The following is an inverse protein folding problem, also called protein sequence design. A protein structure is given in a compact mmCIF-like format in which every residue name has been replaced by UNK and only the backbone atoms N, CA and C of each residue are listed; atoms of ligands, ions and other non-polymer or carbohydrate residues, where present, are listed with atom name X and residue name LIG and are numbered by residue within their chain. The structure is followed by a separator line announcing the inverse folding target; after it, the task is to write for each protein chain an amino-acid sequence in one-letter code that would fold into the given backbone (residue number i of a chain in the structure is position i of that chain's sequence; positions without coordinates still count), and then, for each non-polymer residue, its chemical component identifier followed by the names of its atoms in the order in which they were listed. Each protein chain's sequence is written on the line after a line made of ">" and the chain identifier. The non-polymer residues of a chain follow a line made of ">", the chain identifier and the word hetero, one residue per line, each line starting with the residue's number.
data_IF_388941571326
#
_entry.id   IF_388941571326
#
_cell.length_a   1.000
_cell.length_b   1.000
_cell.length_c   1.000
_cell.angle_alpha   90.00
_cell.angle_beta   90.00
_cell.angle_gamma   90.00
#
_symmetry.space_group_name_H-M   'P 1'
#
loop_
_entity.id
_entity.type
_entity.pdbx_description
1 polymer ?
#
# COMPACT_ATOMS: atom_id res chain seq x y z
N UNK A 1 -16.38 38.25 49.11
CA UNK A 1 -15.55 38.75 47.96
C UNK A 1 -15.06 37.78 47.65
N UNK A 2 -15.11 37.10 46.34
CA UNK A 2 -15.95 37.36 45.01
C UNK A 2 -15.23 36.58 44.09
N UNK A 3 -16.29 35.96 43.57
CA UNK A 3 -16.58 34.68 42.19
C UNK A 3 -15.41 35.40 41.26
N UNK A 4 -14.73 34.15 40.52
CA UNK A 4 -14.69 34.41 38.97
C UNK A 4 -14.83 33.35 37.91
N UNK A 5 -15.75 33.21 37.88
CA UNK A 5 -15.80 32.40 36.83
C UNK A 5 -15.51 32.99 35.44
N UNK A 6 -14.83 32.28 34.43
CA UNK A 6 -14.74 32.63 33.07
C UNK A 6 -14.92 31.14 32.56
N UNK A 7 -16.27 31.43 31.66
CA UNK A 7 -16.73 30.07 30.90
C UNK A 7 -15.69 30.00 29.95
N UNK A 8 -15.64 28.62 29.60
CA UNK A 8 -15.16 27.55 28.25
C UNK A 8 -16.32 28.06 27.29
N UNK A 9 -15.92 28.81 26.29
CA UNK A 9 -17.04 29.20 25.51
C UNK A 9 -16.13 28.18 24.37
N UNK A 10 -16.99 26.95 24.04
CA UNK A 10 -17.20 26.17 23.07
C UNK A 10 -17.40 26.35 22.03
N UNK A 11 -16.08 26.74 21.17
CA UNK A 11 -16.44 26.82 20.05
C UNK A 11 -16.73 25.88 19.02
N UNK A 12 -17.98 25.35 18.84
CA UNK A 12 -18.55 24.72 17.83
C UNK A 12 -17.92 25.55 16.23
N UNK A 13 -17.33 24.90 15.47
CA UNK A 13 -17.37 25.68 14.23
C UNK A 13 -18.60 25.28 13.79
N UNK A 14 -18.76 26.24 12.74
CA UNK A 14 -20.10 25.88 12.24
C UNK A 14 -19.55 25.61 10.81
N UNK A 15 -20.82 24.24 10.34
CA UNK A 15 -20.12 23.91 8.87
C UNK A 15 -20.29 24.76 7.99
N UNK A 16 -19.18 24.69 7.32
CA UNK A 16 -18.86 25.44 5.44
C UNK A 16 -19.98 24.84 5.12
N UNK A 17 -21.24 25.56 3.94
CA UNK A 17 -21.73 24.65 3.13
C UNK A 17 -20.94 25.09 2.03
N UNK A 18 -20.51 23.85 1.31
CA UNK A 18 -19.94 24.43 -0.24
C UNK A 18 -20.88 23.71 -1.08
N UNK A 19 -20.65 24.26 -2.50
CA UNK A 19 -21.59 24.38 -3.91
C UNK A 19 -20.78 22.82 -4.53
N UNK A 20 -21.09 21.65 -4.46
CA UNK A 20 -20.10 20.45 -5.16
C UNK A 20 -20.81 20.64 -6.35
N UNK A 21 -21.88 20.54 -7.05
CA UNK A 21 -22.12 21.02 -8.45
C UNK A 21 -23.60 21.67 -8.15
N UNK A 22 -24.14 22.39 -9.88
CA UNK A 22 -24.81 23.35 -9.54
C UNK A 22 -26.34 22.98 -8.96
N UNK A 23 -26.27 23.43 -7.58
CA UNK A 23 -27.65 23.56 -7.01
C UNK A 23 -27.42 22.33 -5.85
N UNK A 24 -26.35 21.65 -5.45
CA UNK A 24 -25.81 20.47 -4.71
C UNK A 24 -24.71 21.07 -3.45
N UNK A 25 -25.42 20.47 -2.41
CA UNK A 25 -24.47 21.47 -1.29
C UNK A 25 -24.64 20.57 0.00
N UNK A 26 -23.03 20.62 0.39
CA UNK A 26 -23.15 19.70 1.67
C UNK A 26 -22.52 20.21 2.30
N UNK A 27 -22.87 19.82 4.01
CA UNK A 27 -21.87 21.07 5.20
C UNK A 27 -21.09 20.40 5.71
N UNK A 28 -19.24 20.92 5.81
CA UNK A 28 -18.60 20.04 5.99
C UNK A 28 -17.96 20.91 7.84
N UNK A 29 -17.97 19.93 8.75
CA UNK A 29 -16.90 20.02 10.04
C UNK A 29 -15.65 20.79 9.85
N UNK A 30 -15.41 22.00 10.62
CA UNK A 30 -14.21 22.64 10.10
C UNK A 30 -12.92 22.07 10.78
N UNK A 31 -12.29 21.01 10.43
CA UNK A 31 -11.05 20.37 11.27
C UNK A 31 -9.59 20.36 10.71
N UNK A 32 -8.40 20.02 11.00
CA UNK A 32 -7.60 20.53 9.94
C UNK A 32 -7.80 19.77 8.67
N UNK A 33 -7.75 20.68 7.41
CA UNK A 33 -7.95 21.05 6.32
C UNK A 33 -7.14 19.67 4.99
N UNK A 34 -6.34 18.83 5.65
CA UNK A 34 -5.38 18.31 4.83
C UNK A 34 -5.80 17.05 4.25
N UNK A 35 -6.65 16.11 4.89
CA UNK A 35 -7.41 15.00 4.70
C UNK A 35 -8.62 14.95 3.83
N UNK A 36 -9.18 16.16 4.57
CA UNK A 36 -10.80 16.05 3.73
C UNK A 36 -10.73 16.38 2.20
N UNK A 37 -9.88 17.37 1.95
CA UNK A 37 -9.52 17.97 0.88
C UNK A 37 -9.19 17.33 -0.27
N UNK A 38 -8.28 16.02 0.26
CA UNK A 38 -7.61 14.89 -0.47
C UNK A 38 -8.72 13.72 -0.68
N UNK A 39 -9.88 13.55 0.06
CA UNK A 39 -10.78 12.66 -0.08
C UNK A 39 -11.85 13.62 -1.11
N UNK A 40 -11.74 14.63 -0.94
CA UNK A 40 -13.00 15.42 -2.12
C UNK A 40 -12.73 15.22 -3.64
N UNK A 41 -11.08 16.01 -3.62
CA UNK A 41 -11.00 15.73 -4.81
C UNK A 41 -10.37 14.08 -5.92
N UNK A 42 -10.19 13.20 -4.43
CA UNK A 42 -10.18 11.72 -5.43
C UNK A 42 -11.44 11.80 -5.58
N UNK A 43 -12.65 11.76 -5.00
CA UNK A 43 -13.74 11.64 -5.41
C UNK A 43 -14.40 12.39 -6.44
N UNK A 44 -14.12 13.08 -6.89
CA UNK A 44 -14.44 14.57 -8.13
C UNK A 44 -13.51 13.66 -9.25
N UNK A 45 -12.44 13.33 -9.15
CA UNK A 45 -11.55 12.99 -10.06
C UNK A 45 -12.00 11.51 -10.44
N UNK A 46 -12.76 11.23 -9.59
CA UNK A 46 -12.77 9.54 -10.25
C UNK A 46 -14.64 9.74 -11.08
N UNK A 47 -15.56 10.22 -10.85
CA UNK A 47 -16.43 10.58 -11.82
C UNK A 47 -16.25 11.41 -12.71
N UNK A 48 -14.90 12.55 -12.92
CA UNK A 48 -14.38 12.33 -14.32
C UNK A 48 -13.90 11.66 -15.43
N UNK A 49 -12.92 10.37 -14.67
CA UNK A 49 -13.22 9.26 -15.39
C UNK A 49 -14.30 8.35 -15.45
N UNK A 50 -14.90 8.49 -15.03
CA UNK A 50 -16.36 7.51 -14.61
C UNK A 50 -17.61 7.97 -16.21
N UNK A 51 -17.57 9.69 -16.30
CA UNK A 51 -18.21 9.70 -17.52
C UNK A 51 -17.86 9.98 -18.62
N UNK A 52 -16.52 9.42 -19.00
CA UNK A 52 -16.05 9.41 -20.73
C UNK A 52 -15.48 10.66 -21.17
N UNK A 53 -14.59 10.75 -21.01
CA UNK A 53 -13.19 11.67 -21.15
C UNK A 53 -13.05 11.92 -22.59
N UNK A 54 -13.63 13.15 -23.17
CA UNK A 54 -13.33 13.58 -24.18
C UNK A 54 -12.30 13.08 -25.06
N UNK A 55 -12.58 12.38 -26.11
CA UNK A 55 -11.06 12.35 -27.28
C UNK A 55 -10.71 13.86 -27.88
N UNK A 56 -9.31 14.54 -27.38
CA UNK A 56 -8.80 15.23 -28.15
C UNK A 56 -8.63 15.27 -29.43
N UNK A 57 -8.48 16.28 -30.19
CA UNK A 57 -8.39 16.57 -31.80
C UNK A 57 -7.06 16.23 -31.87
N UNK A 58 -6.52 15.47 -33.36
CA UNK A 58 -5.55 14.91 -33.50
C UNK A 58 -4.34 16.52 -34.23
N UNK A 59 -3.68 16.44 -33.03
CA UNK A 59 -2.72 17.95 -33.10
C UNK A 59 -1.37 17.18 -34.21
N UNK A 60 -0.80 18.07 -35.17
CA UNK A 60 -0.03 17.98 -36.24
C UNK A 60 1.38 17.17 -36.04
N UNK A 61 2.11 16.62 -36.53
CA UNK A 61 3.44 15.72 -36.66
C UNK A 61 4.52 16.83 -36.11
N UNK A 62 5.26 16.40 -35.36
CA UNK A 62 6.41 17.27 -35.13
C UNK A 62 7.63 16.52 -35.28
N UNK A 63 8.10 17.44 -36.45
CA UNK A 63 9.79 17.63 -36.44
C UNK A 63 11.10 16.33 -36.12
N UNK A 64 11.18 16.27 -36.91
CA UNK A 64 12.93 15.61 -36.98
C UNK A 64 13.80 16.31 -36.98
N UNK A 65 14.50 16.02 -35.62
CA UNK A 65 15.74 16.59 -35.06
C UNK A 65 16.46 15.70 -35.09
N UNK A 66 17.49 15.29 -35.82
CA UNK A 66 18.73 14.40 -35.55
C UNK A 66 19.91 15.10 -35.45
N UNK A 67 20.58 14.94 -33.76
CA UNK A 67 21.76 15.31 -33.78
C UNK A 67 22.53 13.97 -33.02
N UNK A 68 23.06 13.15 -33.59
CA UNK A 68 24.01 11.93 -32.88
C UNK A 68 25.33 12.77 -32.96
N UNK A 69 25.65 12.93 -30.95
CA UNK A 69 26.55 12.62 -30.85
C UNK A 69 27.58 11.79 -30.31
N UNK A 70 28.83 11.49 -30.62
CA UNK A 70 29.72 10.25 -30.78
C UNK A 70 29.68 9.28 -29.35
N UNK A 71 29.34 8.14 -28.31
CA UNK A 71 29.68 7.82 -27.21
C UNK A 71 30.69 7.47 -27.61
N UNK A 72 32.18 6.72 -26.79
CA UNK A 72 33.18 6.46 -26.58
C UNK A 72 32.96 4.92 -26.58
N UNK A 73 33.73 4.02 -26.68
CA UNK A 73 34.19 2.57 -26.87
C UNK A 73 33.73 2.21 -25.36
N UNK A 74 32.56 1.63 -24.44
CA UNK A 74 32.73 0.49 -23.32
C UNK A 74 33.73 -0.74 -24.02
N UNK A 75 34.52 -0.93 -22.64
CA UNK A 75 35.43 -2.04 -23.20
C UNK A 75 34.29 -3.42 -22.55
N UNK A 76 34.74 -4.42 -23.25
CA UNK A 76 34.13 -5.42 -23.06
C UNK A 76 34.80 -5.82 -22.32
N UNK A 77 34.13 -6.24 -20.80
CA UNK A 77 34.71 -7.30 -19.86
C UNK A 77 33.19 -8.11 -20.03
N UNK A 78 33.57 -9.29 -20.39
CA UNK A 78 32.99 -10.46 -20.48
C UNK A 78 32.77 -11.17 -19.44
N UNK A 79 31.95 -10.78 -18.30
CA UNK A 79 31.45 -11.49 -17.38
C UNK A 79 30.10 -11.93 -17.50
N UNK A 80 30.33 -13.63 -17.71
CA UNK A 80 28.90 -14.19 -17.89
C UNK A 80 27.96 -13.95 -16.85
N UNK A 81 26.69 -13.31 -17.60
CA UNK A 81 25.61 -12.87 -16.62
C UNK A 81 25.27 -13.92 -15.54
N UNK A 82 24.73 -14.20 -14.33
CA UNK A 82 24.35 -14.43 -13.59
C UNK A 82 23.18 -15.59 -13.82
N UNK A 83 23.32 -16.87 -14.02
CA UNK A 83 21.44 -17.41 -14.46
C UNK A 83 20.56 -16.78 -13.99
N UNK A 84 19.88 -16.21 -15.38
CA UNK A 84 18.54 -15.82 -15.39
C UNK A 84 17.84 -16.39 -14.28
N UNK A 85 16.78 -16.10 -12.86
CA UNK A 85 15.90 -16.28 -12.20
C UNK A 85 15.44 -17.08 -12.72
N UNK A 86 15.03 -18.72 -12.23
CA UNK A 86 13.73 -19.91 -13.19
C UNK A 86 12.81 -19.21 -12.42
N UNK A 87 11.50 -18.26 -13.51
CA UNK A 87 10.47 -18.43 -13.11
C UNK A 87 9.52 -19.69 -12.37
N UNK A 88 9.30 -19.48 -11.32
CA UNK A 88 8.67 -21.29 -11.15
C UNK A 88 7.93 -21.38 -11.90
N UNK A 89 8.06 -23.00 -12.28
CA UNK A 89 7.17 -23.37 -13.41
C UNK A 89 5.68 -23.03 -13.43
N UNK A 90 4.96 -22.75 -14.07
CA UNK A 90 3.18 -22.36 -14.07
C UNK A 90 3.19 -21.58 -13.38
N UNK A 91 3.52 -20.49 -12.66
CA UNK A 91 3.40 -19.33 -12.21
C UNK A 91 1.92 -18.31 -12.55
N UNK A 92 2.07 -18.41 -13.71
CA UNK A 92 1.22 -17.40 -14.76
C UNK A 92 -0.40 -18.41 -14.61
N UNK A 93 0.26 -19.83 -14.91
CA UNK A 93 -1.39 -20.54 -14.66
C UNK A 93 -2.26 -20.80 -13.47
N UNK A 94 -0.92 -20.26 -12.34
CA UNK A 94 -1.42 -19.84 -10.94
C UNK A 94 -2.47 -18.91 -10.80
N UNK A 95 -1.90 -17.53 -11.47
CA UNK A 95 -2.64 -16.40 -11.36
C UNK A 95 -3.96 -16.41 -12.01
N UNK A 96 -3.86 -17.42 -13.36
CA UNK A 96 -5.01 -17.58 -14.22
C UNK A 96 -6.08 -18.41 -13.06
N UNK A 97 -5.72 -19.53 -12.21
CA UNK A 97 -6.69 -19.90 -11.18
C UNK A 97 -7.34 -18.87 -10.52
N UNK A 98 -5.89 -17.88 -9.99
CA UNK A 98 -6.35 -17.15 -8.69
C UNK A 98 -7.29 -16.15 -9.25
N UNK A 99 -7.18 -15.53 -10.57
CA UNK A 99 -8.28 -14.64 -11.22
C UNK A 99 -9.85 -15.45 -11.08
N UNK A 100 -10.02 -16.79 -11.32
CA UNK A 100 -10.59 -17.49 -11.50
C UNK A 100 -11.07 -18.10 -10.36
N UNK A 101 -10.50 -18.09 -8.96
CA UNK A 101 -11.24 -18.88 -7.63
C UNK A 101 -11.29 -16.90 -7.26
N UNK A 102 -10.95 -16.02 -7.48
CA UNK A 102 -11.92 -14.52 -7.19
C UNK A 102 -13.07 -14.34 -7.18
N UNK A 103 -13.07 -14.52 -8.92
CA UNK A 103 -14.35 -14.27 -9.33
C UNK A 103 -15.53 -15.43 -9.16
N UNK A 104 -15.37 -16.32 -8.51
CA UNK A 104 -16.11 -17.48 -8.37
C UNK A 104 -16.68 -17.23 -6.39
N UNK A 105 -15.73 -16.78 -5.99
CA UNK A 105 -15.81 -15.97 -4.68
C UNK A 105 -16.70 -14.80 -4.54
N UNK A 106 -16.12 -13.70 -5.32
CA UNK A 106 -16.76 -12.20 -5.53
C UNK A 106 -18.62 -12.58 -6.56
N UNK A 107 -18.71 -13.44 -7.17
CA UNK A 107 -20.00 -13.68 -8.05
C UNK A 107 -21.06 -14.74 -6.65
N UNK A 108 -20.27 -15.42 -5.75
CA UNK A 108 -21.41 -16.16 -4.74
C UNK A 108 -22.62 -15.55 -3.88
N UNK A 109 -23.42 -15.88 -3.93
CA UNK A 109 -24.25 -15.21 -3.09
C UNK A 109 -24.44 -15.21 -1.40
N UNK A 110 -23.90 -14.49 -0.40
CA UNK A 110 -23.37 -15.02 0.87
C UNK A 110 -24.42 -14.72 1.69
N UNK A 111 -25.88 -13.75 1.16
CA UNK A 111 -26.88 -13.04 2.27
C UNK A 111 -27.14 -13.96 3.07
N UNK A 112 -27.28 -15.42 3.09
CA UNK A 112 -27.80 -16.36 4.16
C UNK A 112 -27.17 -17.00 4.75
N UNK A 113 -25.61 -16.60 4.88
CA UNK A 113 -24.53 -17.04 5.66
C UNK A 113 -24.49 -17.03 7.10
N UNK A 114 -24.68 -17.84 8.15
CA UNK A 114 -24.30 -17.98 9.22
C UNK A 114 -23.50 -17.04 9.89
N UNK A 115 -23.64 -16.57 10.49
CA UNK A 115 -22.54 -15.16 11.18
C UNK A 115 -21.40 -16.05 11.82
N UNK A 116 -21.32 -16.89 12.04
CA UNK A 116 -19.78 -17.72 12.11
C UNK A 116 -19.19 -18.05 11.13
N UNK A 117 -20.14 -18.77 9.83
CA UNK A 117 -19.24 -18.95 8.85
C UNK A 117 -18.67 -17.76 8.21
N UNK A 118 -19.53 -16.56 8.10
CA UNK A 118 -19.06 -15.30 7.30
C UNK A 118 -17.79 -14.77 8.14
N UNK A 119 -17.80 -14.45 9.28
CA UNK A 119 -16.82 -14.18 10.32
C UNK A 119 -15.45 -15.39 9.50
N UNK A 120 -15.46 -16.38 9.37
CA UNK A 120 -14.45 -17.15 8.49
C UNK A 120 -13.92 -16.90 7.75
N UNK A 121 -15.20 -16.31 6.66
CA UNK A 121 -14.97 -16.27 5.34
C UNK A 121 -14.28 -14.90 5.32
N UNK A 122 -15.00 -14.02 5.84
CA UNK A 122 -13.77 -12.38 6.21
C UNK A 122 -12.34 -12.37 6.73
N UNK A 123 -12.00 -13.48 7.66
CA UNK A 123 -11.18 -13.44 8.09
C UNK A 123 -9.85 -14.18 6.98
N UNK A 124 -10.39 -15.45 6.38
CA UNK A 124 -9.58 -15.89 5.61
C UNK A 124 -9.08 -15.05 3.91
N UNK A 125 -10.34 -13.85 3.26
CA UNK A 125 -10.31 -13.49 2.20
C UNK A 125 -9.10 -12.04 2.77
N UNK A 126 -9.47 -11.92 4.19
CA UNK A 126 -8.70 -10.64 4.46
C UNK A 126 -7.09 -11.30 4.67
N UNK A 127 -7.12 -12.25 5.26
CA UNK A 127 -5.38 -13.01 5.03
C UNK A 127 -4.74 -13.15 3.91
N UNK A 128 -5.55 -13.75 3.04
CA UNK A 128 -4.77 -13.57 1.29
C UNK A 128 -4.87 -12.51 0.70
N UNK A 129 -6.09 -11.38 0.41
CA UNK A 129 -5.49 -10.19 0.31
C UNK A 129 -4.20 -9.79 1.08
N UNK A 130 -4.24 -9.77 2.37
CA UNK A 130 -2.82 -9.09 3.19
C UNK A 130 -1.01 -9.95 2.67
N UNK A 131 -1.65 -10.81 2.38
CA UNK A 131 -0.43 -11.55 1.51
C UNK A 131 0.06 -11.43 0.38
N UNK A 132 -1.01 -10.84 -0.14
CA UNK A 132 -0.72 -10.62 -1.97
C UNK A 132 -0.32 -9.32 -2.26
N UNK A 133 -0.85 -8.52 -1.70
CA UNK A 133 -0.71 -7.16 -1.31
C UNK A 133 1.17 -7.10 -0.66
N UNK A 134 1.47 -7.68 0.50
CA UNK A 134 2.93 -8.17 0.77
C UNK A 134 3.09 -8.20 -0.50
N UNK A 135 3.05 -9.23 -1.38
CA UNK A 135 4.28 -9.61 -2.43
C UNK A 135 4.26 -8.52 -3.58
N UNK A 136 2.77 -8.33 -3.71
CA UNK A 136 3.31 -7.50 -4.77
C UNK A 136 3.76 -5.83 -4.32
N UNK A 137 4.06 -5.29 -3.01
CA UNK A 137 4.64 -4.71 -2.83
C UNK A 137 6.28 -5.27 -3.13
N UNK A 138 6.87 -6.22 -2.84
CA UNK A 138 8.19 -7.10 -2.90
C UNK A 138 8.47 -6.70 -4.51
N UNK A 139 7.29 -7.09 -5.54
CA UNK A 139 7.65 -7.20 -7.03
C UNK A 139 7.70 -5.50 -7.42
N UNK A 140 7.04 -4.47 -6.91
CA UNK A 140 6.89 -3.35 -7.26
C UNK A 140 8.39 -2.82 -7.03
N UNK A 141 8.78 -2.95 -5.77
CA UNK A 141 10.59 -2.97 -5.12
C UNK A 141 11.51 -3.46 -5.99
N UNK A 142 10.74 -4.82 -6.55
CA UNK A 142 11.66 -5.37 -8.02
C UNK A 142 11.81 -4.76 -9.17
N UNK A 143 10.67 -3.72 -9.82
CA UNK A 143 10.47 -3.75 -10.86
C UNK A 143 11.00 -2.51 -10.87
N UNK A 144 11.04 -1.18 -9.90
CA UNK A 144 11.87 -0.01 -9.56
C UNK A 144 13.03 -0.30 -9.93
N UNK A 145 14.26 -1.51 -8.65
CA UNK A 145 15.22 -1.45 -8.83
C UNK A 145 16.07 -1.90 -10.27
N UNK A 146 15.08 -2.88 -10.71
CA UNK A 146 15.61 -3.32 -12.64
C UNK A 146 16.13 -1.99 -13.50
N UNK A 147 14.38 -1.18 -13.43
CA UNK A 147 15.00 0.33 -13.88
C UNK A 147 14.06 -0.38 -15.24
N UNK A 148 13.59 -1.23 -15.51
CA UNK A 148 12.54 -1.41 -17.41
C UNK A 148 11.94 -0.25 -17.40
N UNK A 149 11.27 -0.38 -16.35
CA UNK A 149 10.23 1.11 -16.11
C UNK A 149 10.60 2.37 -17.25
N UNK A 150 11.93 2.45 -16.93
CA UNK A 150 12.78 3.85 -17.81
C UNK A 150 13.11 3.68 -19.21
N UNK A 151 12.38 2.61 -19.94
CA UNK A 151 12.09 2.46 -21.50
C UNK A 151 10.68 3.43 -22.04
N UNK A 152 9.86 3.39 -21.28
CA UNK A 152 8.58 4.07 -21.23
C UNK A 152 8.70 6.04 -20.98
N UNK A 153 8.39 6.71 -21.34
CA UNK A 153 8.83 8.30 -21.26
C UNK A 153 8.02 8.79 -20.39
N UNK A 154 8.58 7.97 -18.90
CA UNK A 154 7.98 8.35 -17.74
C UNK A 154 9.03 9.02 -17.09
N UNK A 155 8.93 10.12 -16.14
CA UNK A 155 10.46 11.03 -15.18
C UNK A 155 10.41 10.17 -14.38
N UNK A 156 9.29 9.37 -13.52
CA UNK A 156 9.16 8.83 -12.09
C UNK A 156 8.82 7.56 -12.46
N UNK A 157 9.32 6.30 -11.38
CA UNK A 157 8.81 5.23 -11.07
C UNK A 157 7.23 5.38 -10.75
N UNK A 158 6.76 6.22 -9.96
CA UNK A 158 5.76 6.41 -9.04
C UNK A 158 4.78 7.21 -10.36
N UNK A 159 5.47 8.12 -11.30
CA UNK A 159 4.30 8.22 -12.26
C UNK A 159 3.95 7.20 -12.99
N UNK A 160 5.17 6.34 -13.14
CA UNK A 160 4.86 5.24 -14.53
C UNK A 160 3.97 4.22 -13.70
N UNK A 161 4.12 4.17 -12.33
CA UNK A 161 2.57 3.20 -11.48
C UNK A 161 1.46 3.62 -11.74
N UNK A 162 1.57 4.90 -11.74
CA UNK A 162 0.44 5.51 -11.66
C UNK A 162 -0.63 5.54 -12.77
N UNK A 163 0.11 5.64 -14.15
CA UNK A 163 -0.01 5.56 -15.48
C UNK A 163 -0.57 4.05 -15.35
N UNK A 164 0.55 2.62 -15.21
CA UNK A 164 -0.15 1.47 -15.49
C UNK A 164 -1.21 0.95 -14.90
N UNK A 165 -1.48 1.34 -13.90
CA UNK A 165 -2.68 0.61 -12.78
C UNK A 165 -3.27 1.77 -12.34
N UNK A 166 -3.42 3.21 -12.80
CA UNK A 166 -4.41 3.96 -13.09
C UNK A 166 -4.40 4.52 -11.53
N UNK A 167 -3.77 4.80 -10.74
CA UNK A 167 -3.61 4.93 -9.48
C UNK A 167 -3.59 6.73 -9.31
N UNK A 168 -4.54 6.92 -8.41
CA UNK A 168 -4.18 8.57 -7.76
C UNK A 168 -2.67 8.71 -7.83
N UNK A 169 -1.77 9.98 -8.22
CA UNK A 169 -0.38 10.38 -7.74
C UNK A 169 0.17 9.75 -6.17
N UNK A 170 -0.62 10.61 -5.07
CA UNK A 170 -0.41 10.22 -3.81
C UNK A 170 -0.27 8.40 -3.70
N UNK A 171 -1.19 7.38 -4.15
CA UNK A 171 -1.18 6.29 -3.66
C UNK A 171 -0.24 5.61 -4.13
N UNK A 172 0.10 5.79 -5.61
CA UNK A 172 1.11 5.22 -6.27
C UNK A 172 2.68 5.98 -5.56
N UNK A 173 2.82 7.25 -5.14
CA UNK A 173 4.07 7.40 -4.27
C UNK A 173 3.81 6.82 -2.71
N UNK A 174 2.96 6.38 -2.15
CA UNK A 174 3.03 5.85 -0.59
C UNK A 174 3.20 4.37 -1.25
N UNK A 175 2.55 3.81 -2.32
CA UNK A 175 3.15 2.81 -2.64
C UNK A 175 4.56 2.04 -2.64
N UNK A 176 4.90 2.67 -3.62
CA UNK A 176 6.86 2.70 -4.02
C UNK A 176 7.33 3.10 -2.87
N UNK A 177 7.10 4.03 -1.94
CA UNK A 177 7.58 4.60 -0.74
C UNK A 177 7.97 3.49 0.16
N UNK A 178 6.24 2.38 0.25
CA UNK A 178 6.25 0.97 1.38
C UNK A 178 7.20 -0.19 0.75
N UNK A 179 7.22 -0.18 -1.08
CA UNK A 179 8.00 -1.24 -1.76
C UNK A 179 9.46 -1.16 -1.42
N UNK A 180 9.98 0.07 -1.50
CA UNK A 180 11.24 0.65 -1.56
C UNK A 180 11.80 0.73 0.26
N UNK A 181 10.92 0.87 1.04
CA UNK A 181 11.26 0.85 2.52
C UNK A 181 11.68 -0.75 3.03
N UNK A 182 10.09 -1.65 2.34
CA UNK A 182 10.33 -2.86 2.41
C UNK A 182 11.93 -3.69 1.91
N UNK A 183 12.18 -3.64 0.72
CA UNK A 183 13.39 -4.04 0.49
C UNK A 183 14.74 -3.14 1.17
N UNK A 184 14.43 -2.04 1.03
CA UNK A 184 16.15 -1.36 1.84
C UNK A 184 16.11 -1.63 3.00
N UNK A 185 14.93 -1.81 4.25
CA UNK A 185 14.91 -1.41 5.33
C UNK A 185 14.83 -2.19 6.03
N UNK A 186 13.23 -3.13 5.75
CA UNK A 186 12.43 -4.32 6.21
C UNK A 186 12.66 -5.28 5.54
N UNK A 187 13.52 -5.96 5.01
CA UNK A 187 13.43 -7.31 4.73
C UNK A 187 13.06 -8.22 5.24
N UNK A 188 13.04 -8.42 6.38
CA UNK A 188 12.27 -9.49 7.44
C UNK A 188 10.83 -9.15 7.35
N UNK A 189 10.61 -7.93 7.57
CA UNK A 189 8.57 -7.72 7.30
C UNK A 189 8.05 -8.12 5.94
N UNK A 190 8.95 -7.95 5.13
CA UNK A 190 8.71 -8.14 3.68
C UNK A 190 8.19 -9.89 3.74
N UNK A 191 9.06 -10.76 4.35
CA UNK A 191 9.40 -12.10 4.55
C UNK A 191 8.14 -12.49 5.65
N UNK A 192 7.93 -12.16 6.91
CA UNK A 192 6.74 -12.33 7.75
C UNK A 192 5.48 -11.71 6.75
N UNK A 193 5.27 -10.59 6.63
CA UNK A 193 4.17 -9.93 5.32
C UNK A 193 3.49 -11.49 4.04
N UNK A 194 4.92 -11.66 3.50
CA UNK A 194 4.29 -12.71 2.44
C UNK A 194 3.84 -14.01 2.72
N UNK A 195 4.50 -14.38 3.97
CA UNK A 195 4.65 -15.58 5.22
C UNK A 195 2.68 -15.87 5.58
N UNK A 196 2.21 -14.57 5.54
CA UNK A 196 0.81 -13.92 6.41
C UNK A 196 0.70 -14.46 7.80
N UNK A 197 1.61 -13.84 8.47
CA UNK A 197 2.19 -13.93 10.10
C UNK A 197 2.05 -12.64 10.11
N UNK A 198 1.89 -11.56 9.85
CA UNK A 198 1.78 -10.04 9.76
C UNK A 198 0.96 -9.90 9.30
N UNK A 199 0.34 -8.39 9.57
CA UNK A 199 -0.79 -8.05 9.09
C UNK A 199 -0.54 -7.00 8.00
N UNK A 200 -1.02 -6.34 6.93
CA UNK A 200 -1.36 -5.28 6.58
C UNK A 200 -1.03 -4.27 7.31
N UNK A 201 -1.64 -3.61 8.01
CA UNK A 201 -1.54 -2.51 9.09
C UNK A 201 0.14 -3.01 10.08
N UNK A 202 0.26 -3.91 10.23
CA UNK A 202 2.07 -4.07 10.73
C UNK A 202 2.55 -3.53 9.91
N UNK A 203 2.44 -4.37 8.67
CA UNK A 203 3.72 -3.38 7.57
C UNK A 203 3.46 -1.84 7.83
N UNK A 204 2.41 -1.48 7.40
CA UNK A 204 1.57 0.22 7.47
C UNK A 204 2.73 0.98 8.42
N UNK A 205 2.61 0.22 9.77
CA UNK A 205 3.00 1.15 10.81
C UNK A 205 5.13 0.54 11.19
N UNK A 206 5.41 -0.64 10.49
CA UNK A 206 6.78 -1.03 10.38
C UNK A 206 7.25 0.67 8.97
N UNK A 207 6.86 0.15 8.40
CA UNK A 207 7.09 1.58 6.87
C UNK A 207 7.36 2.88 7.05
N UNK A 208 6.14 3.18 8.13
CA UNK A 208 6.30 4.72 9.24
C UNK A 208 6.98 4.79 9.81
N UNK A 209 8.03 3.64 10.35
CA UNK A 209 8.94 3.45 11.19
C UNK A 209 10.41 4.03 10.57
N UNK A 210 10.41 4.06 9.49
CA UNK A 210 11.76 3.55 8.62
C UNK A 210 11.86 5.66 8.15
N UNK A 211 11.00 6.14 8.71
CA UNK A 211 10.90 7.70 8.44
C UNK A 211 12.01 8.52 9.17
N UNK A 212 12.59 7.96 9.78
CA UNK A 212 13.50 8.87 10.75
C UNK A 212 14.79 7.44 11.02
N UNK A 213 16.06 8.03 10.42
CA UNK A 213 17.35 7.49 11.06
C UNK A 213 17.37 6.72 12.47
N UNK A 214 17.36 7.38 13.39
CA UNK A 214 16.96 6.67 14.54
C UNK A 214 16.43 5.54 14.75
N UNK A 215 14.86 5.68 14.54
CA UNK A 215 14.04 4.29 13.76
C UNK A 215 14.58 3.10 13.39
N UNK A 216 15.31 3.63 12.10
CA UNK A 216 15.95 2.52 11.23
C UNK A 216 17.04 2.21 11.75
N UNK A 217 18.34 2.60 12.44
CA UNK A 217 18.77 2.12 13.55
C UNK A 217 18.77 1.36 14.60
N UNK A 218 17.84 1.43 15.12
CA UNK A 218 17.25 0.08 15.92
C UNK A 218 16.20 -0.64 15.62
N UNK A 219 15.45 -0.31 14.52
CA UNK A 219 15.16 -1.65 13.34
C UNK A 219 16.22 -2.56 13.17
N UNK A 220 17.84 -2.02 12.64
CA UNK A 220 18.32 -2.99 12.18
C UNK A 220 19.18 -3.25 13.04
N UNK A 221 19.32 -2.99 14.64
CA UNK A 221 19.91 -3.79 15.97
C UNK A 221 19.27 -4.75 16.19
N UNK A 222 19.94 -5.66 16.59
CA UNK A 222 19.74 -6.62 17.10
C UNK A 222 18.81 -6.80 18.41
N UNK A 223 17.39 -7.74 17.93
CA UNK A 223 16.78 -7.65 19.01
C UNK A 223 17.32 -8.72 20.19
N UNK A 224 17.41 -8.39 21.57
CA UNK A 224 17.67 -9.04 22.72
C UNK A 224 16.56 -9.68 22.82
N UNK A 225 16.64 -11.15 22.15
CA UNK A 225 15.41 -11.70 23.12
C UNK A 225 15.46 -11.95 24.63
N UNK A 226 15.04 -10.91 25.50
CA UNK A 226 14.59 -10.64 26.60
C UNK A 226 13.20 -11.80 27.13
N UNK A 227 13.66 -12.98 26.32
CA UNK A 227 12.33 -13.85 27.06
C UNK A 227 13.19 -15.14 27.52
N UNK A 228 13.25 -14.95 29.05
CA UNK A 228 13.85 -16.14 29.49
C UNK A 228 12.22 -16.87 29.62
N UNK A 229 12.64 -18.13 28.65
CA UNK A 229 11.49 -19.17 29.08
C UNK A 229 11.19 -19.00 30.83
N UNK A 230 10.91 -18.12 31.59
CA UNK A 230 9.62 -19.15 32.07
C UNK A 230 8.48 -19.80 32.01
N UNK A 231 8.53 -20.64 32.93
CA UNK A 231 7.94 -21.54 32.77
C UNK A 231 6.24 -21.19 32.19
N UNK A 232 5.87 -21.88 31.16
CA UNK A 232 4.62 -21.79 30.63
C UNK A 232 3.69 -21.95 31.77
N UNK A 233 2.77 -21.25 31.99
CA UNK A 233 1.94 -21.29 32.89
C UNK A 233 0.54 -21.97 32.33
N UNK A 234 0.78 -22.97 31.74
CA UNK A 234 -0.11 -24.08 31.72
C UNK A 234 -1.27 -23.76 32.40
N UNK A 235 -2.73 -23.01 31.66
CA UNK A 235 -3.88 -23.33 33.19
C UNK A 235 -4.23 -24.24 33.56
N UNK A 236 -3.83 -25.89 33.19
CA UNK A 236 -4.06 -27.06 34.51
C UNK A 236 -2.93 -26.78 35.76
N UNK A 237 -1.86 -26.10 35.72
CA UNK A 237 -1.37 -25.71 36.86
C UNK A 237 -1.87 -25.00 38.04
N UNK A 238 -2.91 -23.91 37.58
CA UNK A 238 -3.14 -23.60 38.78
C UNK A 238 -4.43 -23.66 39.02
N UNK A 239 -4.94 -25.07 38.97
CA UNK A 239 -6.09 -25.94 39.58
C UNK A 239 -5.28 -26.88 40.25
N UNK A 240 -4.13 -27.45 40.35
CA UNK A 240 -3.53 -28.04 41.19
C UNK A 240 -3.02 -27.50 42.82
N UNK A 241 -2.79 -26.10 42.27
CA UNK A 241 -1.99 -25.61 43.63
C UNK A 241 -2.95 -25.01 44.73
N UNK A 242 -4.49 -25.36 44.59
CA UNK A 242 -5.18 -24.32 45.71
C UNK A 242 -6.30 -25.85 46.46
N UNK A 243 -5.25 -27.18 46.58
CA UNK A 243 -6.07 -28.09 47.13
C UNK A 243 -5.07 -28.59 48.06
N UNK A 244 -4.69 -27.70 49.12
CA UNK A 244 -3.73 -27.69 50.60
C UNK A 244 -4.24 -26.97 51.30
#
# INVERSE_FOLDING_TARGET
>A
MGSMNLSSRGFTPAPLRIECAPGVWADVAAGPATTVVEDYLEAEFEDLIRSGWPSAPAGPPFGTHSAEAPRPPLASAADSPPAAPEVPEGLLAQLDQLEAVTERITSADLSGLPGSLAAEVSQRVRRATDQLAAQRLVLIGQIEAEGSWRADTMHSFSSWLASRERLSKALAQRTVGAARALREHLPATAAAACAGEITAEHVSIMVKATGTETLREKLAGPVASDTAAGPVCTGEQMLLGNAG
#
